data_IF_659997811634
#
_entry.id   IF_659997811634
#
_cell.length_a   1.000
_cell.length_b   1.000
_cell.length_c   1.000
_cell.angle_alpha   90.00
_cell.angle_beta   90.00
_cell.angle_gamma   90.00
#
_symmetry.space_group_name_H-M   'P 1'
#
loop_
_entity.id
_entity.type
_entity.pdbx_description
1 polymer ?
#
# COMPACT_ATOMS: atom_id res chain seq x y z
N UNK A 1 -13.77 -17.58 16.08
CA UNK A 1 -13.24 -16.41 17.24
C UNK A 1 -13.39 -14.73 16.55
N UNK A 2 -13.56 -14.30 17.74
CA UNK A 2 -14.23 -13.09 16.66
C UNK A 2 -12.63 -12.45 16.45
N UNK A 3 -12.56 -11.85 15.31
CA UNK A 3 -10.78 -11.59 14.78
C UNK A 3 -10.96 -10.10 14.71
N UNK A 4 -10.63 -9.46 15.50
CA UNK A 4 -10.70 -8.21 15.71
C UNK A 4 -9.50 -7.79 15.44
N UNK A 5 -8.83 -6.76 14.31
CA UNK A 5 -7.92 -6.62 14.12
C UNK A 5 -7.43 -5.04 14.64
N UNK A 6 -6.55 -4.75 15.19
CA UNK A 6 -6.42 -3.40 15.90
C UNK A 6 -5.33 -2.65 15.77
N UNK A 7 -5.44 -1.61 14.82
CA UNK A 7 -4.31 -0.75 14.41
C UNK A 7 -4.60 0.59 14.80
N UNK A 8 -2.93 1.38 15.48
CA UNK A 8 -2.77 2.75 15.55
C UNK A 8 -2.47 3.47 14.57
N UNK A 9 -3.28 4.53 14.77
CA UNK A 9 -2.55 6.05 13.75
C UNK A 9 -2.48 7.16 13.93
N UNK A 10 -1.33 7.82 13.74
CA UNK A 10 -1.22 9.35 14.60
C UNK A 10 -2.45 10.35 13.18
N UNK A 11 -2.68 9.60 11.84
CA UNK A 11 -3.62 10.11 11.37
C UNK A 11 -4.87 9.21 10.91
N UNK A 12 -6.00 10.35 10.39
CA UNK A 12 -7.44 9.25 10.22
C UNK A 12 -7.13 8.36 9.17
N UNK A 13 -7.94 7.24 9.35
CA UNK A 13 -7.64 6.77 7.81
C UNK A 13 -7.57 7.66 6.56
N UNK A 14 -7.56 7.12 5.45
CA UNK A 14 -7.64 7.94 4.01
C UNK A 14 -9.14 7.93 3.86
N UNK A 15 -10.48 8.84 3.49
CA UNK A 15 -11.27 8.69 3.57
C UNK A 15 -11.77 7.41 2.35
N UNK A 16 -11.14 6.77 1.53
CA UNK A 16 -11.44 5.89 0.54
C UNK A 16 -11.67 4.35 1.54
N UNK A 17 -10.67 4.70 2.10
CA UNK A 17 -10.54 2.99 2.74
C UNK A 17 -11.51 3.32 3.69
N UNK A 18 -12.12 4.37 4.72
CA UNK A 18 -12.91 4.72 5.53
C UNK A 18 -14.11 4.18 5.00
N UNK A 19 -14.58 4.39 3.78
CA UNK A 19 -15.85 4.27 2.63
C UNK A 19 -15.77 2.99 2.28
N UNK A 20 -14.58 2.03 2.25
CA UNK A 20 -14.62 0.46 2.31
C UNK A 20 -14.79 -0.26 2.98
N UNK A 21 -14.20 0.31 4.36
CA UNK A 21 -14.73 -0.58 5.77
C UNK A 21 -16.12 0.02 6.30
N UNK A 22 -17.00 0.63 5.78
CA UNK A 22 -17.96 1.14 6.50
C UNK A 22 -19.34 0.30 6.93
N UNK A 23 -19.10 -1.15 6.55
CA UNK A 23 -19.46 -2.25 6.87
C UNK A 23 -18.96 -3.25 7.80
N UNK A 24 -17.67 -2.87 8.30
CA UNK A 24 -16.99 -3.81 9.09
C UNK A 24 -16.97 -3.52 10.52
N UNK A 25 -17.94 -2.73 11.05
CA UNK A 25 -17.99 -2.55 12.24
C UNK A 25 -16.57 -1.89 13.58
N UNK A 26 -16.33 -0.71 12.07
CA UNK A 26 -15.10 0.26 12.65
C UNK A 26 -15.35 0.55 13.72
N UNK A 27 -14.83 -0.02 15.26
CA UNK A 27 -14.55 0.84 15.85
C UNK A 27 -13.23 1.98 16.17
N UNK A 28 -13.76 3.33 16.27
CA UNK A 28 -12.65 4.57 16.55
C UNK A 28 -12.58 4.51 18.23
N UNK A 29 -11.43 4.15 18.69
CA UNK A 29 -10.96 4.96 20.17
C UNK A 29 -10.16 5.57 19.97
N UNK A 30 -10.34 6.94 20.38
CA UNK A 30 -8.48 7.73 20.37
C UNK A 30 -8.42 7.46 22.07
N UNK A 31 -7.48 7.53 22.33
CA UNK A 31 -6.59 7.36 23.60
C UNK A 31 -7.22 8.08 24.43
N UNK A 32 -7.08 8.57 25.72
CA UNK A 32 -6.85 9.81 26.44
C UNK A 32 -5.77 9.61 26.97
N UNK A 33 -4.74 10.82 26.21
CA UNK A 33 -3.36 10.81 26.69
C UNK A 33 -2.95 11.69 27.48
N UNK A 34 -2.10 11.49 28.77
CA UNK A 34 -1.57 12.50 29.72
C UNK A 34 -0.87 13.57 28.70
N UNK A 35 -1.23 14.78 29.35
CA UNK A 35 -0.36 16.56 28.72
C UNK A 35 1.08 15.98 28.06
N UNK A 36 1.94 15.21 29.08
CA UNK A 36 2.90 14.77 28.91
C UNK A 36 3.27 13.79 27.59
N UNK A 37 2.48 13.19 27.20
CA UNK A 37 2.68 11.69 25.89
C UNK A 37 3.49 12.57 24.81
N UNK A 38 4.35 12.36 24.69
CA UNK A 38 5.04 12.29 23.03
C UNK A 38 3.99 11.75 21.87
N UNK A 39 3.36 12.36 20.81
CA UNK A 39 2.65 11.72 19.54
C UNK A 39 1.24 11.62 19.73
N UNK A 40 0.99 12.66 19.86
CA UNK A 40 -0.66 12.57 19.97
C UNK A 40 -1.42 13.35 18.71
N UNK A 41 -2.93 12.73 18.48
CA UNK A 41 -3.36 11.81 19.16
C UNK A 41 -2.81 10.41 18.83
N UNK A 42 -3.35 9.22 19.21
CA UNK A 42 -3.38 7.78 19.13
C UNK A 42 -5.18 7.32 18.66
N UNK A 43 -4.76 7.36 18.09
CA UNK A 43 -6.34 6.72 17.33
C UNK A 43 -6.25 5.46 16.93
N UNK A 44 -7.16 4.30 18.11
CA UNK A 44 -7.61 2.93 17.52
C UNK A 44 -8.30 2.98 16.70
N UNK A 45 -8.24 2.62 16.06
CA UNK A 45 -9.33 1.27 14.73
C UNK A 45 -9.75 -0.11 15.02
N UNK A 46 -10.60 -0.33 15.30
CA UNK A 46 -10.83 -2.18 15.19
C UNK A 46 -11.74 -2.50 14.14
N UNK A 47 -11.30 -3.07 13.78
CA UNK A 47 -12.30 -3.86 12.36
C UNK A 47 -12.48 -5.73 12.80
N UNK A 48 -13.86 -5.55 12.05
CA UNK A 48 -13.28 -7.49 12.07
C UNK A 48 -13.17 -7.70 10.90
N UNK A 49 -12.04 -8.84 10.85
CA UNK A 49 -11.24 -9.21 10.17
C UNK A 49 -11.90 -10.19 8.40
N UNK A 50 -12.91 -10.69 9.18
CA UNK A 50 -13.27 -11.43 8.23
C UNK A 50 -13.84 -10.78 7.28
N UNK A 51 -15.11 -9.46 7.84
CA UNK A 51 -15.81 -8.46 7.44
C UNK A 51 -14.79 -7.57 6.75
N UNK A 52 -13.93 -7.04 6.74
CA UNK A 52 -13.09 -6.21 6.36
C UNK A 52 -12.56 -7.19 5.31
N UNK A 53 -11.67 -8.16 5.03
CA UNK A 53 -11.01 -8.92 4.23
C UNK A 53 -12.21 -9.04 2.97
N UNK A 54 -13.60 -9.24 3.44
CA UNK A 54 -14.72 -9.58 2.28
C UNK A 54 -14.78 -7.87 1.88
N UNK A 55 -15.17 -6.97 2.28
CA UNK A 55 -15.04 -5.75 2.25
C UNK A 55 -13.74 -4.87 1.16
N UNK A 56 -13.06 -5.28 1.38
CA UNK A 56 -11.80 -5.32 0.68
C UNK A 56 -11.66 -5.99 -0.81
N UNK A 57 -11.67 -7.16 -0.56
CA UNK A 57 -11.82 -8.61 -1.46
C UNK A 57 -12.87 -7.62 -2.74
N UNK A 58 -13.80 -6.76 -2.29
CA UNK A 58 -14.87 -6.55 -3.68
C UNK A 58 -14.29 -5.13 -4.38
N UNK A 59 -13.43 -4.38 -3.45
CA UNK A 59 -13.24 -2.85 -4.12
C UNK A 59 -11.52 -2.70 -4.51
N UNK A 60 -10.91 -4.01 -4.52
CA UNK A 60 -9.63 -4.22 -4.85
C UNK A 60 -9.80 -4.94 -6.46
N UNK A 61 -9.29 -4.60 -7.89
CA UNK A 61 -9.02 -4.96 -8.85
C UNK A 61 -7.61 -6.39 -8.54
N UNK A 62 -8.32 -7.70 -9.00
CA UNK A 62 -7.01 -8.73 -8.43
C UNK A 62 -6.60 -8.34 -9.76
N UNK A 63 -5.25 -8.76 -9.69
CA UNK A 63 -3.73 -9.05 -10.86
C UNK A 63 -4.18 -9.95 -11.51
N UNK A 64 -4.15 -9.84 -13.02
CA UNK A 64 -4.66 -11.01 -13.87
C UNK A 64 -3.77 -12.18 -13.90
N UNK A 65 -2.97 -12.44 -13.25
CA UNK A 65 -1.72 -13.41 -12.68
C UNK A 65 -1.24 -13.08 -11.54
N UNK A 66 -0.78 -14.35 -10.32
CA UNK A 66 -0.58 -14.37 -9.21
C UNK A 66 0.44 -13.52 -9.36
N UNK A 67 0.62 -12.44 -8.34
CA UNK A 67 1.62 -11.37 -8.53
C UNK A 67 2.81 -11.29 -6.93
N UNK A 68 3.87 -11.81 -7.06
CA UNK A 68 4.25 -11.81 -5.80
C UNK A 68 5.84 -11.11 -5.72
N UNK A 69 6.41 -10.83 -4.92
CA UNK A 69 7.43 -9.81 -4.87
C UNK A 69 8.33 -10.39 -3.52
N UNK A 70 9.66 -10.18 -3.77
CA UNK A 70 10.83 -10.88 -3.39
C UNK A 70 10.92 -12.14 -3.29
N UNK A 71 12.41 -12.90 -2.79
CA UNK A 71 12.73 -14.38 -3.11
C UNK A 71 11.80 -15.04 -2.34
N UNK A 72 11.51 -16.17 -2.70
CA UNK A 72 10.51 -17.29 -2.38
C UNK A 72 9.01 -16.69 -2.21
N UNK A 73 8.45 -15.54 -2.80
CA UNK A 73 7.33 -14.89 -3.20
C UNK A 73 7.00 -14.38 -1.71
N UNK A 74 7.40 -13.88 -1.21
CA UNK A 74 7.69 -13.36 0.37
C UNK A 74 6.64 -12.56 0.20
N UNK A 75 6.37 -11.81 -1.02
CA UNK A 75 5.44 -10.82 -0.59
C UNK A 75 3.65 -10.76 -1.91
N UNK A 76 2.54 -11.26 -1.86
CA UNK A 76 1.67 -11.45 -2.66
C UNK A 76 0.27 -10.06 -2.67
N UNK A 77 1.07 -9.82 -4.03
CA UNK A 77 -0.11 -8.59 -4.48
C UNK A 77 -1.63 -9.32 -4.63
N UNK A 78 -2.73 -9.12 -3.83
CA UNK A 78 -3.76 -9.89 -3.93
C UNK A 78 -4.83 -8.91 -4.66
N UNK A 79 -4.48 -7.50 -4.52
CA UNK A 79 -5.25 -6.81 -5.68
C UNK A 79 -4.97 -5.30 -5.38
N UNK A 80 -5.01 -4.59 -6.12
CA UNK A 80 -5.35 -2.87 -6.29
C UNK A 80 -6.79 -2.30 -6.75
N UNK A 81 -6.28 -1.11 -6.43
CA UNK A 81 -7.32 0.06 -6.53
C UNK A 81 -6.56 1.01 -6.83
N UNK A 82 -7.31 1.96 -8.24
CA UNK A 82 -6.68 3.49 -9.10
C UNK A 82 -7.74 4.52 -9.18
N UNK A 83 -7.35 5.55 -8.26
CA UNK A 83 -8.64 6.84 -8.22
C UNK A 83 -7.37 7.99 -8.31
N UNK A 84 -7.88 8.47 -9.92
CA UNK A 84 -7.75 9.61 -10.19
C UNK A 84 -8.62 10.65 -10.18
N UNK A 85 -8.22 11.84 -9.28
CA UNK A 85 -8.89 13.00 -8.56
C UNK A 85 -9.44 13.77 -9.51
N UNK A 86 -10.04 14.75 -9.99
CA UNK A 86 -10.79 15.83 -10.40
C UNK A 86 -9.30 16.39 -11.19
N UNK A 87 -8.35 16.72 -9.73
CA UNK A 87 -7.09 17.27 -10.62
C UNK A 87 -5.94 17.26 -11.23
N UNK A 88 -6.33 15.33 -11.30
CA UNK A 88 -5.26 14.73 -12.18
C UNK A 88 -4.26 13.92 -10.81
N UNK A 89 -4.16 14.27 -9.63
CA UNK A 89 -3.75 13.45 -8.47
C UNK A 89 -4.44 12.22 -8.55
N UNK A 90 -3.15 11.08 -8.52
CA UNK A 90 -3.92 9.81 -8.29
C UNK A 90 -3.25 8.92 -7.16
N UNK A 91 -4.29 8.36 -6.37
CA UNK A 91 -3.86 7.67 -5.23
C UNK A 91 -4.51 6.57 -5.96
N UNK A 92 -3.20 5.52 -5.22
CA UNK A 92 -3.41 3.86 -5.72
C UNK A 92 -3.17 2.93 -4.42
N UNK A 93 -4.35 2.41 -4.67
CA UNK A 93 -4.01 1.31 -3.56
C UNK A 93 -3.48 0.43 -3.47
N UNK A 94 -3.22 -0.64 -3.04
CA UNK A 94 -2.18 -1.87 -2.90
C UNK A 94 -2.71 -3.02 -1.91
N UNK A 95 -3.22 -4.17 -1.78
CA UNK A 95 -3.55 -5.35 -1.05
C UNK A 95 -2.44 -6.50 -1.18
N UNK A 96 -2.23 -6.44 -0.05
CA UNK A 96 -0.72 -7.07 0.29
C UNK A 96 -1.33 -8.37 1.14
N UNK A 97 -0.42 -9.36 0.88
CA UNK A 97 -0.27 -10.25 2.00
C UNK A 97 1.12 -10.67 2.30
N UNK A 98 1.64 -11.24 3.26
CA UNK A 98 2.77 -11.22 4.06
C UNK A 98 2.88 -12.81 3.86
N UNK A 99 3.54 -13.43 2.93
CA UNK A 99 3.99 -15.29 3.49
C UNK A 99 5.17 -15.35 3.95
N UNK A 100 6.30 -14.14 3.79
CA UNK A 100 7.42 -14.47 4.51
C UNK A 100 8.22 -13.18 5.10
N UNK A 101 8.55 -12.91 5.87
CA UNK A 101 9.10 -11.40 6.46
C UNK A 101 10.30 -11.54 5.51
N UNK A 102 10.68 -9.85 5.28
CA UNK A 102 11.58 -9.76 4.43
C UNK A 102 13.06 -9.52 4.93
N UNK A 103 12.87 -9.42 6.52
CA UNK A 103 14.05 -8.95 7.50
C UNK A 103 14.57 -7.62 7.09
N UNK A 104 15.74 -7.57 8.07
CA UNK A 104 16.24 -5.94 7.59
C UNK A 104 16.95 -6.13 6.53
N UNK A 105 17.43 -4.70 6.20
CA UNK A 105 16.92 -3.49 6.20
C UNK A 105 15.48 -3.34 5.72
N UNK A 106 14.68 -2.50 6.82
CA UNK A 106 13.68 -2.23 5.59
C UNK A 106 13.42 -1.55 4.16
N UNK A 107 11.82 -2.14 4.00
CA UNK A 107 11.89 -1.86 2.34
C UNK A 107 11.00 -1.30 2.59
N UNK A 108 11.23 -0.52 0.98
CA UNK A 108 10.57 0.48 0.75
C UNK A 108 9.17 0.21 -0.85
N UNK A 109 8.42 0.15 -0.38
CA UNK A 109 7.43 0.12 -1.56
C UNK A 109 7.27 1.35 -2.64
N UNK A 110 7.31 1.38 -3.25
CA UNK A 110 7.15 2.17 -3.95
C UNK A 110 5.81 1.65 -5.49
N UNK A 111 5.54 3.39 -5.99
CA UNK A 111 4.90 3.05 -7.34
C UNK A 111 5.02 4.36 -8.42
N UNK A 112 5.36 4.18 -9.84
CA UNK A 112 5.39 4.90 -10.59
C UNK A 112 4.27 4.87 -11.58
N UNK A 113 3.62 6.03 -12.29
CA UNK A 113 3.06 6.13 -13.63
C UNK A 113 4.62 6.20 -14.46
N UNK A 114 4.11 5.56 -15.58
CA UNK A 114 4.99 5.20 -16.82
C UNK A 114 4.35 6.06 -17.65
N UNK A 115 5.08 6.98 -18.22
CA UNK A 115 4.83 7.79 -19.46
C UNK A 115 4.96 6.71 -20.90
N UNK A 116 5.00 7.22 -22.31
CA UNK A 116 4.83 6.23 -23.37
C UNK A 116 6.43 6.28 -23.78
N UNK A 117 7.52 6.60 -23.58
CA UNK A 117 9.08 6.68 -23.16
C UNK A 117 9.04 6.06 -22.02
N UNK A 118 8.66 4.90 -21.58
CA UNK A 118 9.14 3.86 -20.47
C UNK A 118 9.40 4.91 -19.38
N UNK A 119 9.58 6.00 -19.35
CA UNK A 119 10.04 6.76 -18.01
C UNK A 119 9.29 7.18 -16.97
N UNK A 120 9.35 6.76 -15.80
CA UNK A 120 8.77 7.74 -14.52
C UNK A 120 7.74 8.83 -14.79
N UNK A 121 6.94 9.34 -15.35
CA UNK A 121 6.35 10.52 -15.09
C UNK A 121 5.64 11.12 -13.76
N UNK A 122 5.35 10.63 -13.11
CA UNK A 122 4.72 10.67 -11.38
C UNK A 122 5.40 9.72 -10.39
N UNK A 123 5.80 9.51 -9.87
CA UNK A 123 6.04 8.26 -8.50
C UNK A 123 5.76 8.65 -6.81
N UNK A 124 5.49 7.62 -6.10
CA UNK A 124 5.88 7.50 -4.77
C UNK A 124 6.30 6.47 -3.98
N UNK A 125 7.36 7.22 -3.01
CA UNK A 125 7.86 6.16 -2.49
C UNK A 125 8.17 5.65 -1.30
N UNK A 126 6.90 5.05 -0.54
CA UNK A 126 6.97 5.08 0.87
C UNK A 126 6.31 3.57 1.31
N UNK A 127 6.55 3.34 2.63
CA UNK A 127 5.78 2.37 3.24
C UNK A 127 4.91 2.82 4.49
N UNK A 128 3.67 2.39 4.97
CA UNK A 128 3.20 2.75 5.86
C UNK A 128 3.06 1.87 6.71
N UNK A 129 3.45 0.79 6.56
CA UNK A 129 4.13 -0.64 7.17
C UNK A 129 5.17 -1.10 7.66
N UNK A 130 6.11 -0.81 8.37
CA UNK A 130 7.64 -1.05 8.28
C UNK A 130 7.71 -2.29 8.83
N UNK A 131 8.71 -3.07 7.75
CA UNK A 131 8.81 -4.45 6.83
C UNK A 131 9.63 -5.00 8.13
N UNK A 132 10.38 -4.76 8.62
CA UNK A 132 10.99 -5.34 9.96
C UNK A 132 9.65 -6.01 10.89
N UNK A 133 8.59 -5.96 10.65
CA UNK A 133 7.53 -5.99 11.84
C UNK A 133 6.45 -6.82 11.16
N UNK A 134 6.54 -6.97 9.91
CA UNK A 134 6.00 -8.38 8.87
C UNK A 134 5.62 -9.49 9.38
N UNK A 135 4.64 -10.18 9.89
CA UNK A 135 4.65 -11.50 10.09
C UNK A 135 3.73 -12.56 9.26
N UNK A 136 4.04 -13.81 8.63
CA UNK A 136 3.85 -14.33 8.00
C UNK A 136 1.83 -14.54 8.42
N UNK A 137 0.98 -14.73 7.17
CA UNK A 137 -0.09 -14.30 7.28
C UNK A 137 -1.04 -13.06 7.28
N UNK A 138 0.09 -11.89 7.44
CA UNK A 138 -0.63 -10.15 8.25
C UNK A 138 -0.51 -9.69 6.74
N UNK A 139 -1.79 -8.96 6.48
CA UNK A 139 -2.74 -8.22 5.13
C UNK A 139 -2.57 -6.61 5.56
N UNK A 140 -2.25 -5.79 4.85
CA UNK A 140 -2.03 -4.81 4.68
C UNK A 140 -2.46 -3.86 3.56
N UNK A 141 -3.45 -2.71 3.62
CA UNK A 141 -3.10 -2.19 1.99
C UNK A 141 -1.88 -0.71 2.47
N UNK A 142 -1.47 -0.61 1.13
CA UNK A 142 -0.29 1.04 1.32
C UNK A 142 -1.37 1.31 0.07
N UNK A 143 -0.89 2.86 0.56
CA UNK A 143 -1.49 3.69 -0.28
C UNK A 143 -0.34 5.12 -0.88
N UNK A 144 -0.37 5.23 -2.31
CA UNK A 144 0.22 6.16 -2.60
C UNK A 144 -0.02 7.42 -3.54
N UNK A 145 -0.20 8.53 -3.38
CA UNK A 145 -0.30 9.27 -3.92
C UNK A 145 0.48 10.21 -4.73
N UNK A 146 0.24 10.17 -6.13
CA UNK A 146 0.69 10.13 -7.38
C UNK A 146 0.49 11.83 -7.21
N UNK A 147 1.49 12.68 -7.50
CA UNK A 147 1.13 14.07 -8.10
C UNK A 147 0.85 13.84 -9.73
N UNK A 148 -0.23 14.81 -10.26
CA UNK A 148 -0.97 15.37 -11.50
C UNK A 148 0.74 15.07 -12.16
N UNK A 149 0.63 14.63 -12.92
CA UNK A 149 1.89 14.54 -14.47
C UNK A 149 1.96 16.00 -14.86
N UNK A 150 3.11 16.61 -15.31
CA UNK A 150 3.07 17.91 -16.16
C UNK A 150 2.66 17.54 -17.20
N UNK A 151 1.92 18.62 -17.62
CA UNK A 151 0.95 19.36 -18.80
C UNK A 151 1.99 18.95 -20.29
N UNK A 152 1.15 17.94 -21.01
CA UNK A 152 0.34 17.78 -21.69
C UNK A 152 -0.08 16.47 -20.81
N UNK A 153 -1.46 16.10 -20.22
CA UNK A 153 -1.84 14.87 -19.71
C UNK A 153 -1.29 13.48 -20.86
N UNK A 154 -0.86 12.84 -20.82
CA UNK A 154 -1.36 11.41 -21.75
C UNK A 154 -2.40 10.82 -21.59
N UNK A 155 -2.88 10.35 -22.36
CA UNK A 155 -3.81 9.12 -21.72
C UNK A 155 -3.52 7.84 -21.56
N UNK A 156 -4.28 7.35 -20.23
CA UNK A 156 -4.16 6.16 -19.93
C UNK A 156 -2.80 5.24 -19.62
N UNK A 157 -1.98 5.78 -19.47
CA UNK A 157 -0.52 5.30 -18.80
C UNK A 157 -0.19 4.64 -17.80
N UNK A 158 0.11 3.52 -17.95
CA UNK A 158 -0.24 1.73 -16.79
C UNK A 158 0.61 2.58 -15.55
N UNK A 159 0.64 2.17 -14.62
CA UNK A 159 0.96 2.12 -12.97
C UNK A 159 1.96 0.76 -13.01
N UNK A 160 3.58 0.73 -12.23
CA UNK A 160 3.73 -0.49 -12.08
C UNK A 160 3.87 -0.24 -10.49
N UNK A 161 4.25 -0.82 -9.63
CA UNK A 161 4.81 -1.44 -8.15
C UNK A 161 5.97 -2.33 -8.10
N UNK A 162 6.45 -2.03 -7.19
CA UNK A 162 7.89 -3.14 -6.54
C UNK A 162 8.07 -2.42 -5.53
N UNK A 163 9.13 -3.11 -4.84
CA UNK A 163 9.90 -2.99 -3.61
C UNK A 163 11.02 -3.39 -3.66
N UNK A 164 12.29 -2.32 -3.18
CA UNK A 164 13.16 -2.24 -3.10
C UNK A 164 13.75 -2.55 -1.42
N UNK A 165 15.16 -2.53 -1.18
CA UNK A 165 15.73 -2.16 0.16
C UNK A 165 16.74 -1.29 -0.25
N UNK A 166 17.11 -0.24 1.13
CA UNK A 166 18.50 0.66 0.57
C UNK A 166 19.31 -0.22 1.92
N UNK A 167 20.70 -0.45 0.80
CA UNK A 167 21.25 -1.35 1.96
C UNK A 167 22.81 -0.28 2.46
N UNK A 168 22.38 1.22 2.58
CA UNK A 168 23.08 2.28 2.82
C UNK A 168 22.41 3.03 3.78
N UNK A 169 22.66 3.83 4.67
CA UNK A 169 22.06 4.26 5.70
C UNK A 169 21.10 5.83 4.65
N UNK A 170 21.85 6.38 3.96
CA UNK A 170 21.38 7.28 2.78
C UNK A 170 20.81 6.96 1.98
N UNK A 171 20.10 5.54 1.07
CA UNK A 171 19.28 4.34 0.29
C UNK A 171 20.56 5.04 -0.83
N UNK A 172 21.54 5.77 -1.01
CA UNK A 172 22.20 5.42 -2.48
C UNK A 172 22.93 4.19 -2.80
N UNK A 173 22.43 3.32 -2.27
CA UNK A 173 22.60 1.68 -2.82
C UNK A 173 21.13 0.75 -2.89
N UNK A 174 19.89 1.51 -3.38
CA UNK A 174 19.16 0.76 -3.40
C UNK A 174 19.14 -0.53 -4.02
N UNK A 175 18.46 -1.60 -4.03
CA UNK A 175 18.06 -2.24 -4.83
C UNK A 175 16.58 -3.04 -4.98
N UNK A 176 16.31 -3.16 -5.50
CA UNK A 176 14.71 -3.90 -6.38
C UNK A 176 14.67 -5.15 -6.13
N UNK A 177 13.86 -5.87 -5.41
CA UNK A 177 13.37 -7.07 -4.86
C UNK A 177 12.96 -7.76 -6.02
N UNK A 178 13.06 -8.95 -6.77
CA UNK A 178 12.49 -9.24 -7.71
C UNK A 178 11.14 -9.78 -7.70
N UNK A 179 10.15 -9.85 -8.68
CA UNK A 179 9.08 -9.84 -8.80
C UNK A 179 8.98 -10.94 -9.35
N UNK A 180 7.17 -11.49 -9.44
CA UNK A 180 6.98 -12.71 -10.69
C UNK A 180 6.86 -11.96 -12.45
N UNK A 181 7.33 -11.11 -12.41
CA UNK A 181 7.21 -9.87 -13.71
C UNK A 181 8.02 -9.52 -14.14
N UNK A 182 9.72 -9.85 -13.54
CA UNK A 182 10.69 -9.26 -13.68
C UNK A 182 11.03 -8.51 -11.93
N UNK A 183 11.65 -7.09 -12.15
CA UNK A 183 11.70 -5.84 -11.27
C UNK A 183 10.84 -4.99 -10.52
N UNK A 184 9.37 -5.11 -11.77
CA UNK A 184 8.66 -4.77 -11.02
C UNK A 184 6.91 -5.26 -11.62
N UNK A 185 5.68 -5.16 -10.65
CA UNK A 185 4.73 -5.83 -10.97
C UNK A 185 3.41 -4.41 -11.90
N UNK A 186 3.45 -4.77 -12.51
CA UNK A 186 2.04 -3.64 -13.68
C UNK A 186 0.90 -3.52 -13.01
N UNK A 187 0.13 -2.75 -13.14
CA UNK A 187 -1.11 -2.47 -12.15
C UNK A 187 -1.79 -1.69 -14.21
N UNK A 188 -2.65 -2.51 -14.42
CA UNK A 188 -3.81 -2.31 -15.25
C UNK A 188 -4.75 -1.52 -14.88
N UNK A 189 -5.12 -0.24 -15.47
CA UNK A 189 -6.61 0.36 -15.25
C UNK A 189 -7.64 -0.59 -15.19
N UNK A 190 -8.62 -0.59 -14.25
CA UNK A 190 -10.11 -1.36 -14.64
C UNK A 190 -10.32 -1.28 -16.01
N UNK A 191 -10.82 -1.91 -16.99
CA UNK A 191 -11.43 -2.08 -17.87
C UNK A 191 -12.46 -0.94 -18.25
#
# INVERSE_FOLDING_TARGET
>A
PAHTLTFSGQSALAPELAAWLDGAAVSETTLPLLETDLDRPVTIWQVDTAVARDALATQFTPPATPSFIGENEALELLGYQIVTQEAGDTAVFTLWRVHQPLGEPDAVLFTQQIGQNGLPISQEDRLDVPSDQWQTGDWFVQLHHLPAPPAPREPSTPFIVGLYRCNDALCQQAERYPTSQGDTLPLSPAP
#
